data_IF_722983586302
#
_entry.id   IF_722983586302
#
_cell.length_a   1.000
_cell.length_b   1.000
_cell.length_c   1.000
_cell.angle_alpha   90.00
_cell.angle_beta   90.00
_cell.angle_gamma   90.00
#
_symmetry.space_group_name_H-M   'P 1'
#
loop_
_entity.id
_entity.type
_entity.pdbx_description
1 polymer ?
#
# COMPACT_ATOMS: atom_id res chain seq x y z
N UNK A 1 11.59 -15.28 9.14
CA UNK A 1 10.47 -14.09 9.46
C UNK A 1 9.48 -13.99 8.69
N UNK A 2 8.36 -14.79 8.96
CA UNK A 2 6.60 -14.31 8.16
C UNK A 2 6.58 -12.54 7.87
N UNK A 3 6.49 -12.47 6.66
CA UNK A 3 6.39 -10.90 6.22
C UNK A 3 4.65 -10.72 6.69
N UNK A 4 4.38 -10.54 7.66
CA UNK A 4 3.41 -9.92 8.47
C UNK A 4 2.94 -8.66 7.92
N UNK A 5 3.59 -7.44 7.71
CA UNK A 5 3.13 -6.82 6.39
C UNK A 5 2.67 -6.69 5.16
N UNK A 6 2.51 -8.24 4.55
CA UNK A 6 2.25 -8.46 2.85
C UNK A 6 0.97 -8.64 3.13
N UNK A 7 0.33 -9.07 4.01
CA UNK A 7 -1.40 -9.02 4.91
C UNK A 7 -2.05 -8.46 4.69
N UNK A 8 -1.21 -6.76 5.41
CA UNK A 8 -2.08 -5.86 5.64
C UNK A 8 -1.92 -5.02 3.87
N UNK A 9 -0.60 -4.90 3.09
CA UNK A 9 -0.32 -4.48 2.39
C UNK A 9 -1.36 -5.15 0.70
N UNK A 10 -1.80 -6.34 1.25
CA UNK A 10 -2.68 -7.25 0.08
C UNK A 10 -4.03 -6.66 0.09
N UNK A 11 -4.19 -6.26 1.50
CA UNK A 11 -5.68 -5.54 1.73
C UNK A 11 -5.86 -4.13 1.30
N UNK A 12 -4.52 -3.07 0.77
CA UNK A 12 -5.11 -1.99 0.17
C UNK A 12 -4.68 -2.39 -1.45
N UNK A 13 -4.71 -3.00 -1.93
CA UNK A 13 -4.88 -3.65 -3.26
C UNK A 13 -6.61 -3.19 -4.05
N UNK A 14 -6.79 -2.78 -5.01
CA UNK A 14 -7.88 -2.50 -5.68
C UNK A 14 -8.87 -3.66 -5.30
N UNK A 15 -10.11 -3.78 -5.02
CA UNK A 15 -10.82 -4.36 -4.80
C UNK A 15 -11.64 -5.35 -6.38
N UNK A 16 -11.45 -4.56 -7.54
CA UNK A 16 -12.37 -5.05 -8.72
C UNK A 16 -13.60 -4.28 -8.44
N UNK A 17 -14.40 -4.15 -9.47
CA UNK A 17 -15.92 -4.27 -9.19
C UNK A 17 -16.87 -4.83 -8.27
N UNK A 18 -16.83 -4.63 -6.88
CA UNK A 18 -17.48 -4.82 -6.10
C UNK A 18 -18.90 -4.10 -6.30
N UNK A 19 -20.10 -4.97 -5.52
CA UNK A 19 -21.21 -4.03 -5.55
C UNK A 19 -21.65 -3.47 -4.60
N UNK A 20 -21.24 -3.19 -3.28
CA UNK A 20 -21.26 -2.43 -1.66
C UNK A 20 -19.96 -1.75 -1.44
N UNK A 21 -19.37 -1.03 -2.56
CA UNK A 21 -18.10 -0.47 -2.35
C UNK A 21 -18.35 1.34 -1.44
N UNK A 22 -18.09 1.13 -0.71
CA UNK A 22 -17.83 2.27 0.21
C UNK A 22 -16.70 3.02 0.43
N UNK A 23 -16.90 4.32 -0.23
CA UNK A 23 -15.27 5.28 -0.89
C UNK A 23 -14.40 5.10 0.74
N UNK A 24 -15.13 5.95 1.37
CA UNK A 24 -14.74 6.48 2.77
C UNK A 24 -14.45 5.43 3.65
N UNK A 25 -15.23 4.25 3.40
CA UNK A 25 -14.20 2.52 4.24
C UNK A 25 -13.41 2.22 3.06
N UNK A 26 -12.91 2.37 2.15
CA UNK A 26 -11.64 1.54 1.74
C UNK A 26 -10.45 3.16 1.32
N UNK A 27 -10.94 3.60 1.32
CA UNK A 27 -9.58 4.76 1.39
C UNK A 27 -9.47 4.67 3.07
N UNK A 28 -10.01 4.81 4.29
CA UNK A 28 -10.08 4.49 5.38
C UNK A 28 -9.03 3.26 5.70
N UNK A 29 -9.50 2.05 5.37
CA UNK A 29 -8.70 0.71 5.30
C UNK A 29 -7.77 0.92 4.99
N UNK A 30 -7.10 1.35 3.72
CA UNK A 30 -6.30 1.53 3.27
C UNK A 30 -5.33 2.12 3.77
N UNK A 31 -5.57 3.44 4.46
CA UNK A 31 -4.86 4.42 5.35
C UNK A 31 -4.59 3.38 6.47
N UNK A 32 -5.66 2.52 6.94
CA UNK A 32 -4.87 1.67 8.23
C UNK A 32 -3.61 0.48 8.38
N UNK A 33 -4.39 -0.30 7.15
CA UNK A 33 -3.49 -0.90 6.64
C UNK A 33 -1.82 -0.83 6.42
N UNK A 34 -1.91 0.75 5.24
CA UNK A 34 -0.68 1.48 5.54
C UNK A 34 0.76 1.47 6.68
N UNK A 35 -0.46 2.04 7.99
CA UNK A 35 -0.14 2.65 8.53
C UNK A 35 0.56 0.72 9.73
N UNK A 36 -0.12 -0.11 9.45
CA UNK A 36 0.43 -1.40 10.24
C UNK A 36 1.49 -1.98 8.87
N UNK A 37 1.54 -1.49 7.58
CA UNK A 37 3.07 -1.80 6.88
C UNK A 37 4.41 -1.51 7.48
N UNK A 38 3.92 0.12 7.89
CA UNK A 38 5.30 0.67 8.12
C UNK A 38 5.67 0.88 9.81
N UNK A 39 4.48 0.18 10.49
CA UNK A 39 5.03 -0.05 11.84
C UNK A 39 5.82 -1.53 12.03
N UNK A 40 5.57 -2.74 10.97
CA UNK A 40 6.11 -4.02 10.90
C UNK A 40 7.65 -3.73 10.37
N UNK A 41 8.05 -2.91 10.05
CA UNK A 41 9.44 -2.73 9.20
C UNK A 41 10.04 -1.29 10.04
N UNK A 42 11.55 -0.91 9.43
CA UNK A 42 12.26 -0.26 9.87
C UNK A 42 11.86 0.91 8.61
N UNK A 43 10.90 1.71 8.45
CA UNK A 43 10.58 2.41 6.93
C UNK A 43 11.60 3.94 6.88
N UNK A 44 11.80 3.94 5.40
CA UNK A 44 12.88 4.36 4.92
C UNK A 44 12.16 6.06 4.62
N UNK A 45 12.43 6.93 4.11
CA UNK A 45 11.88 7.93 3.52
C UNK A 45 10.74 7.89 2.11
N UNK A 46 11.32 6.60 1.70
CA UNK A 46 10.77 5.96 0.43
C UNK A 46 9.88 5.37 0.99
N UNK A 47 9.59 4.68 1.78
CA UNK A 47 8.94 3.95 1.95
C UNK A 47 7.73 4.71 2.89
N UNK A 48 7.96 5.79 2.99
CA UNK A 48 6.71 6.90 3.76
C UNK A 48 6.41 7.23 2.47
N UNK A 49 7.06 7.82 1.54
CA UNK A 49 6.51 8.53 0.37
C UNK A 49 5.65 7.78 -0.53
N UNK A 50 6.43 6.23 -0.94
CA UNK A 50 5.27 5.54 -1.56
C UNK A 50 4.21 5.28 -0.90
N UNK A 51 3.61 4.90 0.47
CA UNK A 51 2.83 5.02 1.53
C UNK A 51 1.79 5.77 1.17
N UNK A 52 2.12 7.64 0.95
CA UNK A 52 1.63 8.35 0.54
C UNK A 52 0.76 8.43 -1.29
N UNK A 53 1.86 8.07 -1.57
CA UNK A 53 1.38 7.58 -3.06
C UNK A 53 0.41 6.76 -2.80
N UNK A 54 0.52 5.58 -2.37
CA UNK A 54 -1.01 4.39 -2.84
C UNK A 54 -1.94 5.36 -2.17
N UNK A 55 -2.05 5.94 -0.94
CA UNK A 55 -3.04 6.66 -0.16
C UNK A 55 -4.17 7.33 -1.54
N UNK A 56 -2.69 8.14 -2.03
CA UNK A 56 -3.37 8.90 -3.18
C UNK A 56 -4.24 8.43 -4.04
N UNK A 57 -3.78 7.13 -4.34
CA UNK A 57 -4.39 6.37 -5.82
C UNK A 57 -5.05 5.66 -5.08
N UNK A 58 -5.68 5.63 -4.00
CA UNK A 58 -6.49 5.13 -3.36
C UNK A 58 -7.63 5.48 -3.46
N UNK A 59 -7.95 7.17 -3.26
CA UNK A 59 -8.84 8.24 -3.19
C UNK A 59 -9.31 8.63 -4.71
N UNK A 60 -7.95 8.79 -5.59
CA UNK A 60 -8.49 8.53 -7.22
C UNK A 60 -8.97 7.44 -7.57
N UNK A 61 -8.86 6.70 -7.60
CA UNK A 61 -9.65 5.52 -7.57
C UNK A 61 -10.85 4.88 -7.17
N UNK A 62 -11.37 5.50 -5.31
CA UNK A 62 -12.64 5.95 -5.04
C UNK A 62 -13.42 6.47 -5.82
N UNK A 63 -12.72 7.83 -5.98
CA UNK A 63 -13.65 8.81 -6.99
C UNK A 63 -13.86 8.39 -8.45
N UNK A 64 -13.12 7.41 -9.16
CA UNK A 64 -13.02 7.24 -10.24
C UNK A 64 -14.80 5.93 -10.37
N UNK A 65 -14.64 5.42 -9.26
CA UNK A 65 -15.75 4.84 -8.80
C UNK A 65 -17.29 5.28 -8.43
N UNK A 66 -17.08 6.49 -7.55
CA UNK A 66 -18.74 6.96 -7.91
C UNK A 66 -18.71 7.92 -8.84
N UNK A 67 -18.17 8.31 -9.83
CA UNK A 67 -18.07 9.19 -11.07
C UNK A 67 -18.96 8.42 -12.28
N UNK A 68 -19.35 9.06 -12.63
CA UNK A 68 -19.74 8.69 -14.15
C UNK A 68 -18.95 8.40 -15.25
N UNK A 69 -17.11 8.29 -14.97
CA UNK A 69 -16.23 8.29 -15.78
C UNK A 69 -15.91 6.60 -16.21
N UNK A 70 -16.80 6.12 -16.10
CA UNK A 70 -16.07 4.27 -16.79
C UNK A 70 -14.73 4.20 -17.22
N UNK A 71 -14.66 5.04 -18.06
CA UNK A 71 -12.95 5.08 -18.73
C UNK A 71 -11.82 5.27 -17.90
N UNK A 72 -11.99 6.16 -16.85
CA UNK A 72 -10.97 6.25 -15.61
C UNK A 72 -10.90 5.35 -15.04
N UNK A 73 -11.92 4.54 -14.70
CA UNK A 73 -11.38 3.56 -13.59
C UNK A 73 -10.48 2.36 -13.46
N UNK A 74 -10.67 2.25 -15.26
CA UNK A 74 -9.14 0.84 -15.25
C UNK A 74 -7.79 1.37 -15.18
N UNK A 75 -8.12 3.28 -15.06
CA UNK A 75 -6.37 3.64 -15.28
C UNK A 75 -6.36 3.91 -13.57
N UNK A 76 -7.19 4.20 -12.71
CA UNK A 76 -7.14 4.70 -11.37
C UNK A 76 -6.70 3.38 -10.84
N UNK A 77 -7.22 2.07 -11.47
CA UNK A 77 -6.96 0.59 -10.50
C UNK A 77 -5.54 0.41 -11.17
N UNK A 78 -5.65 0.73 -12.25
CA UNK A 78 -3.58 0.03 -12.53
C UNK A 78 -2.64 0.82 -11.64
N UNK A 79 -2.70 2.37 -11.65
CA UNK A 79 -2.10 3.44 -11.01
C UNK A 79 -2.00 2.83 -9.45
N UNK A 80 -3.11 2.34 -8.94
CA UNK A 80 -3.32 2.02 -7.45
C UNK A 80 -2.54 0.76 -7.56
N UNK A 81 -2.61 -0.19 -8.65
CA UNK A 81 -2.16 -1.56 -8.27
C UNK A 81 -0.23 -1.46 -8.16
N UNK A 82 0.04 -0.12 -9.25
CA UNK A 82 1.47 0.04 -9.40
C UNK A 82 1.79 0.48 -8.13
N UNK A 83 1.31 1.90 -7.62
CA UNK A 83 1.69 2.20 -6.38
C UNK A 83 1.86 0.87 -5.15
N UNK A 84 1.33 0.39 -5.23
CA UNK A 84 0.99 -0.63 -4.38
C UNK A 84 2.11 -2.16 -4.50
N UNK A 85 2.45 -1.84 -5.85
CA UNK A 85 3.67 -3.24 -5.95
C UNK A 85 5.10 -2.65 -6.12
N UNK A 86 5.35 -1.18 -6.15
CA UNK A 86 6.75 -0.78 -5.55
C UNK A 86 6.83 -0.46 -4.08
N UNK A 87 5.60 0.32 -3.64
CA UNK A 87 5.91 -0.27 -2.25
C UNK A 87 6.46 -1.14 -1.53
N UNK A 88 5.58 -2.38 -1.96
CA UNK A 88 5.84 -3.80 -1.44
C UNK A 88 7.45 -4.14 -2.03
N UNK A 89 7.70 -3.79 -3.14
CA UNK A 89 9.44 -3.74 -3.12
C UNK A 89 10.39 -3.04 -2.28
N UNK A 90 9.84 -1.70 -2.01
CA UNK A 90 10.62 -1.09 -1.08
C UNK A 90 10.05 -1.84 0.49
N UNK A 91 8.94 -1.84 1.46
CA UNK A 91 9.15 -2.18 2.37
C UNK A 91 10.00 -3.98 2.16
N UNK A 92 9.86 -4.92 1.06
CA UNK A 92 11.05 -5.85 1.08
C UNK A 92 12.14 -5.36 1.33
N UNK A 93 12.75 -4.32 0.70
CA UNK A 93 13.96 -3.88 0.86
C UNK A 93 14.11 -3.13 2.93
N UNK A 94 13.35 -2.37 2.79
CA UNK A 94 12.79 -2.26 4.87
C UNK A 94 12.86 -3.51 5.52
N UNK A 95 12.28 -4.26 4.95
CA UNK A 95 12.45 -5.29 5.82
C UNK A 95 13.90 -6.50 6.07
N UNK A 96 14.86 -6.63 4.83
CA UNK A 96 15.85 -7.24 4.72
C UNK A 96 17.42 -6.56 5.45
N UNK A 97 17.31 -5.13 5.48
CA UNK A 97 17.96 -4.28 6.43
C UNK A 97 18.10 -4.06 7.69
N UNK A 98 16.57 -4.63 8.07
CA UNK A 98 16.82 -4.55 9.69
C UNK A 98 17.06 -6.14 10.33
N UNK A 99 17.18 -6.87 9.50
CA UNK A 99 17.73 -8.58 9.87
C UNK A 99 19.02 -8.26 9.86
N UNK A 100 20.27 -7.58 8.83
CA UNK A 100 21.39 -7.65 8.30
C UNK A 100 22.05 -6.74 9.00
N UNK A 101 21.18 -5.80 10.16
CA UNK A 101 21.99 -4.41 10.92
C UNK A 101 21.77 -5.08 12.39
N UNK A 102 21.31 -6.68 12.75
CA UNK A 102 21.15 -7.00 13.99
C UNK A 102 22.16 -8.35 13.95
N UNK A 103 22.87 -8.77 12.69
CA UNK A 103 23.90 -9.40 12.40
C UNK A 103 25.42 -8.88 12.76
N UNK A 104 25.81 -7.91 12.81
CA UNK A 104 26.90 -7.12 13.13
C UNK A 104 26.88 -6.46 14.66
N UNK A 105 27.05 -7.44 15.76
CA UNK A 105 27.56 -6.96 16.22
C UNK A 105 29.30 -7.47 16.68
N UNK A 106 30.10 -6.53 16.44
CA UNK A 106 31.36 -6.67 16.14
C UNK A 106 31.77 -7.10 17.69
N UNK A 107 32.69 -8.24 17.98
CA UNK A 107 33.57 -8.22 19.05
C UNK A 107 34.69 -9.14 18.55
#
# INVERSE_FOLDING_TARGET
MTQHWRRFLARSTPPGAVLNFSVDEFVLEVAINLRYCLNLVHPTSECIDLAELVLLRARHYSQARMGDKSRLFAETEDALAQATRLLEIELEYCSTRGVKSNGNQVV
#
